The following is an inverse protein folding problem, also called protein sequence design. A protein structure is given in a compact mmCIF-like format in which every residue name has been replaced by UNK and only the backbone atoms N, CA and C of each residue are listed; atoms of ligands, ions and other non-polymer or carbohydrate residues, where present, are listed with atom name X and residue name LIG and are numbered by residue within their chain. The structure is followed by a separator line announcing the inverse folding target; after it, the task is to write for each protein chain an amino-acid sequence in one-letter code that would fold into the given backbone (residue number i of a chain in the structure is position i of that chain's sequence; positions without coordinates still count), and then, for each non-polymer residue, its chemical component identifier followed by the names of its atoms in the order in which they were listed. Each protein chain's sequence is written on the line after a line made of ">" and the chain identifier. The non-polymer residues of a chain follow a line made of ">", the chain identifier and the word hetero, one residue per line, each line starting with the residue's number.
data_IF_950464349867
#
_entry.id   IF_950464349867
#
_cell.length_a   1.000
_cell.length_b   1.000
_cell.length_c   1.000
_cell.angle_alpha   90.00
_cell.angle_beta   90.00
_cell.angle_gamma   90.00
#
_symmetry.space_group_name_H-M   'P 1'
#
loop_
_entity.id
_entity.type
_entity.pdbx_description
1 polymer ?
#
# COMPACT_ATOMS: atom_id res chain seq x y z
N UNK A 1 -7.90 -7.10 -17.71
CA UNK A 1 -7.47 -5.90 -16.41
C UNK A 1 -7.26 -6.51 -15.46
N UNK A 2 -6.50 -7.63 -15.46
CA UNK A 2 -6.59 -8.65 -14.37
C UNK A 2 -5.24 -8.60 -13.42
N UNK A 3 -4.29 -8.14 -14.09
CA UNK A 3 -3.52 -7.66 -13.72
C UNK A 3 -3.37 -6.81 -12.42
N UNK A 4 -4.16 -5.19 -12.63
CA UNK A 4 -3.91 -4.26 -11.59
C UNK A 4 -5.21 -4.75 -10.50
N UNK A 5 -5.78 -5.26 -10.59
CA UNK A 5 -6.99 -5.51 -9.69
C UNK A 5 -5.97 -6.93 -8.84
N UNK A 6 -5.55 -7.26 -9.02
CA UNK A 6 -4.77 -8.65 -8.69
C UNK A 6 -3.69 -8.30 -7.77
N UNK A 7 -2.98 -7.41 -8.35
CA UNK A 7 -1.49 -6.72 -7.82
C UNK A 7 -2.44 -5.73 -6.84
N UNK A 8 -3.37 -4.91 -6.68
CA UNK A 8 -4.10 -4.27 -5.58
C UNK A 8 -4.07 -5.62 -4.03
N UNK A 9 -5.14 -6.24 -4.88
CA UNK A 9 -5.50 -7.29 -3.79
C UNK A 9 -4.31 -7.50 -2.89
N UNK A 10 -3.36 -8.37 -3.49
CA UNK A 10 -2.06 -8.49 -2.47
C UNK A 10 -1.39 -7.36 -2.03
N UNK A 11 -1.15 -6.54 -2.14
CA UNK A 11 -0.38 -5.20 -1.96
C UNK A 11 -1.36 -4.78 -0.62
N UNK A 12 -3.11 -5.07 -1.09
CA UNK A 12 -3.80 -4.80 0.18
C UNK A 12 -3.52 -6.08 1.54
N UNK A 13 -3.62 -7.25 1.31
CA UNK A 13 -3.94 -8.19 2.18
C UNK A 13 -2.40 -8.66 2.60
N UNK A 14 -0.99 -7.45 2.11
CA UNK A 14 0.37 -7.79 2.58
C UNK A 14 0.44 -6.10 3.90
N UNK A 15 -0.36 -5.21 3.23
CA UNK A 15 -0.05 -4.31 4.30
C UNK A 15 -1.22 -4.64 5.47
N UNK A 16 -2.68 -5.62 5.19
CA UNK A 16 -2.86 -5.92 6.67
C UNK A 16 -2.55 -6.81 7.48
N UNK A 17 -1.65 -7.49 6.41
CA UNK A 17 -0.37 -9.13 7.48
C UNK A 17 0.34 -8.16 8.26
N UNK A 18 0.88 -7.27 7.54
CA UNK A 18 2.58 -6.74 8.11
C UNK A 18 2.16 -5.31 9.35
N UNK A 19 0.65 -4.43 8.64
CA UNK A 19 0.28 -3.93 10.10
C UNK A 19 -0.30 -4.13 11.41
N UNK A 20 -0.59 -5.86 11.73
CA UNK A 20 -1.21 -6.98 12.78
C UNK A 20 0.13 -7.51 12.94
N UNK A 21 1.00 -7.82 12.15
CA UNK A 21 2.59 -8.27 12.44
C UNK A 21 3.14 -7.26 13.26
N UNK A 22 3.19 -5.98 12.76
CA UNK A 22 4.05 -5.05 13.60
C UNK A 22 3.58 -4.57 14.84
N UNK A 23 1.78 -4.47 15.29
CA UNK A 23 1.44 -4.21 15.94
C UNK A 23 2.16 -5.56 17.25
N UNK A 24 1.31 -6.88 16.82
CA UNK A 24 1.36 -8.00 17.58
C UNK A 24 3.07 -8.39 18.21
N UNK A 25 4.29 -7.88 17.39
CA UNK A 25 5.31 -7.94 18.07
C UNK A 25 5.64 -6.76 18.88
N UNK A 26 5.27 -5.58 18.82
CA UNK A 26 5.53 -4.30 19.54
C UNK A 26 4.79 -4.67 20.74
N UNK A 27 3.52 -5.38 21.11
CA UNK A 27 3.20 -5.49 22.09
C UNK A 27 3.99 -6.64 23.01
N UNK A 28 4.22 -7.95 22.32
CA UNK A 28 5.09 -8.93 22.65
C UNK A 28 6.57 -8.56 23.39
N UNK A 29 7.20 -7.44 22.78
CA UNK A 29 8.54 -7.51 22.78
C UNK A 29 8.75 -6.31 24.09
N UNK A 30 7.75 -5.24 23.86
CA UNK A 30 7.47 -3.81 24.77
C UNK A 30 6.50 -4.02 25.46
N UNK A 31 5.50 -4.82 25.57
CA UNK A 31 4.20 -4.60 26.59
C UNK A 31 3.69 -3.50 25.94
N UNK A 32 3.78 -2.57 24.93
CA UNK A 32 2.99 -1.31 24.91
C UNK A 32 1.95 -1.92 23.59
N UNK A 33 0.73 -1.17 23.62
CA UNK A 33 0.09 -1.10 22.45
C UNK A 33 -0.02 -0.05 21.69
N UNK A 34 0.87 -0.05 21.10
CA UNK A 34 0.60 1.12 20.31
C UNK A 34 -0.35 0.67 18.53
N UNK A 35 -1.59 1.42 18.85
CA UNK A 35 -2.03 1.48 17.78
C UNK A 35 -1.68 1.91 16.35
N UNK A 36 -1.05 3.01 16.47
CA UNK A 36 -0.48 3.47 15.34
C UNK A 36 -0.05 2.64 14.08
N UNK A 37 0.77 1.33 14.64
CA UNK A 37 1.02 0.49 14.06
C UNK A 37 -0.02 -0.75 13.19
N UNK A 38 -1.42 -0.42 13.19
CA UNK A 38 -2.47 -0.56 12.62
C UNK A 38 -2.52 0.10 11.83
N UNK A 39 -1.75 1.45 11.18
CA UNK A 39 -2.37 2.46 10.25
C UNK A 39 -2.04 1.19 8.77
N UNK A 40 -1.10 0.67 8.76
CA UNK A 40 -0.90 -0.37 7.25
C UNK A 40 -2.56 -1.43 7.17
N UNK A 41 -2.69 -1.20 8.02
CA UNK A 41 -3.47 -2.71 8.29
C UNK A 41 -4.85 -1.92 7.59
N UNK A 42 -5.42 -0.80 8.09
CA UNK A 42 -6.39 -0.35 8.11
C UNK A 42 -6.71 0.38 6.72
N UNK A 43 -5.79 1.03 6.43
CA UNK A 43 -5.10 1.07 4.64
C UNK A 43 -5.24 0.59 3.63
N UNK A 44 -4.97 -1.33 4.02
CA UNK A 44 -4.63 -2.20 3.68
C UNK A 44 -6.43 -2.34 3.18
N UNK A 45 -7.06 -2.45 4.56
CA UNK A 45 -8.68 -2.88 4.29
C UNK A 45 -9.39 -1.43 3.24
N UNK A 46 -8.76 -0.56 3.05
CA UNK A 46 -9.53 0.14 2.20
C UNK A 46 -9.25 -0.23 0.89
N UNK A 47 -7.73 -0.58 0.61
CA UNK A 47 -7.41 -0.96 -0.88
C UNK A 47 -7.96 -2.03 -0.94
N UNK A 48 -8.60 -3.14 -0.21
CA UNK A 48 -8.70 -4.16 -0.15
C UNK A 48 -10.29 -4.05 -0.97
N UNK A 49 -11.48 -3.14 -0.12
CA UNK A 49 -12.54 -3.02 -0.42
C UNK A 49 -12.46 -2.39 -2.12
N UNK A 50 -11.48 -1.25 -3.15
CA UNK A 50 -11.69 -0.75 -3.90
C UNK A 50 -11.31 -1.65 -4.63
N UNK A 51 -10.55 -2.88 -4.42
CA UNK A 51 -10.50 -3.78 -5.65
C UNK A 51 -11.36 -4.15 -6.03
N UNK A 52 -12.71 -4.22 -5.77
CA UNK A 52 -13.79 -4.15 -6.46
C UNK A 52 -14.15 -3.45 -7.40
N UNK A 53 -13.45 -2.33 -7.20
CA UNK A 53 -14.22 -0.87 -7.81
C UNK A 53 -13.32 -0.92 -8.99
N UNK A 54 -11.76 -1.76 -8.93
CA UNK A 54 -10.86 -1.52 -9.41
C UNK A 54 -11.37 -2.63 -10.67
N UNK A 55 -12.13 -3.62 -10.76
CA UNK A 55 -12.38 -4.72 -11.22
C UNK A 55 -13.33 -4.45 -12.02
N UNK A 56 -14.33 -3.55 -11.46
CA UNK A 56 -15.48 -2.81 -12.16
C UNK A 56 -15.15 -1.87 -13.05
N UNK A 57 -14.01 -1.26 -13.59
CA UNK A 57 -13.44 -0.21 -14.34
C UNK A 57 -13.72 1.15 -14.04
N UNK A 58 -14.31 1.35 -12.70
CA UNK A 58 -15.11 2.65 -11.82
C UNK A 58 -13.46 3.28 -12.05
N UNK A 59 -13.59 4.20 -12.76
CA UNK A 59 -12.04 5.63 -13.28
C UNK A 59 -12.15 5.80 -11.62
N UNK A 60 -13.13 6.90 -11.11
CA UNK A 60 -13.17 7.20 -9.68
C UNK A 60 -12.27 6.23 -8.46
N UNK A 61 -13.17 5.34 -8.26
CA UNK A 61 -12.41 4.39 -6.81
C UNK A 61 -10.63 3.68 -7.77
N UNK A 62 -10.29 3.92 -8.65
CA UNK A 62 -9.36 3.36 -9.60
C UNK A 62 -8.00 4.62 -8.96
N UNK A 63 -8.91 5.65 -9.30
CA UNK A 63 -7.97 7.25 -8.67
C UNK A 63 -7.33 7.61 -7.43
N UNK A 64 -8.38 6.75 -6.64
CA UNK A 64 -8.45 7.05 -5.00
C UNK A 64 -7.54 5.74 -4.70
N UNK A 65 -7.50 4.60 -5.12
CA UNK A 65 -6.79 3.52 -5.07
C UNK A 65 -5.02 4.52 -5.23
N UNK A 66 -5.08 4.57 -6.54
CA UNK A 66 -3.88 5.50 -6.63
C UNK A 66 -3.15 5.97 -5.41
N UNK A 67 -4.30 7.57 -5.42
CA UNK A 67 -4.01 8.52 -4.16
C UNK A 67 -3.32 7.99 -2.80
N UNK A 68 -4.32 6.77 -2.22
CA UNK A 68 -4.10 5.94 -1.01
C UNK A 68 -2.65 5.62 -1.02
N UNK A 69 -2.03 4.91 -2.24
CA UNK A 69 -1.05 4.25 -2.60
C UNK A 69 0.09 5.32 -2.41
N UNK A 70 -0.15 6.14 -2.93
CA UNK A 70 1.29 7.30 -3.05
C UNK A 70 1.14 7.82 -1.35
N UNK A 71 0.14 8.18 -0.83
CA UNK A 71 -0.04 8.59 0.55
C UNK A 71 1.20 7.66 1.52
N UNK A 72 0.83 6.21 0.91
CA UNK A 72 1.50 5.19 2.13
C UNK A 72 2.83 4.72 2.08
N UNK A 73 3.42 5.10 0.69
CA UNK A 73 4.89 5.72 0.12
C UNK A 73 5.72 6.43 0.73
N UNK A 74 5.11 7.25 0.84
CA UNK A 74 5.54 8.63 1.17
C UNK A 74 5.20 8.59 2.74
N UNK A 75 4.60 8.45 3.32
CA UNK A 75 4.70 8.11 4.74
C UNK A 75 5.65 7.12 5.05
N UNK A 76 5.28 6.40 4.55
CA UNK A 76 6.68 5.00 4.64
C UNK A 76 8.31 5.36 4.50
N UNK A 77 8.26 6.83 3.46
CA UNK A 77 9.57 6.64 2.80
C UNK A 77 10.39 7.84 4.20
N UNK A 78 9.31 9.05 5.00
CA UNK A 78 9.29 9.35 6.17
C UNK A 78 9.90 8.90 7.37
N UNK A 79 9.12 7.76 7.26
CA UNK A 79 9.62 6.90 8.67
C UNK A 79 10.55 6.40 8.52
N UNK A 80 10.90 5.07 7.41
CA UNK A 80 12.44 5.03 7.47
C UNK A 80 13.56 5.97 7.36
N UNK A 81 13.39 7.54 6.93
CA UNK A 81 14.26 8.19 6.85
C UNK A 81 14.64 8.33 8.21
N UNK A 82 13.39 8.83 8.97
CA UNK A 82 13.85 9.42 10.07
C UNK A 82 14.73 7.74 11.39
N UNK A 83 14.29 6.49 10.77
CA UNK A 83 14.69 5.45 11.55
C UNK A 83 16.36 5.21 11.28
N UNK A 84 16.61 5.54 10.02
CA UNK A 84 17.97 5.58 9.73
C UNK A 84 18.81 6.63 10.11
N UNK A 85 18.06 7.58 10.23
CA UNK A 85 19.29 8.97 10.62
C UNK A 85 19.56 9.09 12.02
N UNK A 86 18.26 8.07 12.84
CA UNK A 86 18.42 7.67 14.54
C UNK A 86 19.32 6.94 14.80
N UNK A 87 19.12 6.02 14.06
CA UNK A 87 20.19 4.61 14.21
C UNK A 87 20.26 3.82 12.60
N UNK A 88 21.47 3.94 12.82
CA UNK A 88 22.17 3.13 11.69
C UNK A 88 21.89 1.75 11.27
N UNK A 89 21.02 1.28 11.82
CA UNK A 89 21.17 -0.40 11.93
C UNK A 89 19.79 -0.73 11.27
N UNK A 90 19.61 -1.72 10.28
CA UNK A 90 18.54 -2.45 9.88
C UNK A 90 17.74 -3.25 10.49
N UNK A 91 16.95 -2.62 11.48
CA UNK A 91 15.98 -3.19 12.70
C UNK A 91 14.42 -3.65 11.83
N UNK A 92 13.92 -4.40 12.72
CA UNK A 92 12.47 -4.98 11.96
C UNK A 92 11.61 -3.58 11.43
N UNK A 93 11.67 -2.84 11.82
CA UNK A 93 11.23 -1.67 11.79
C UNK A 93 11.36 -0.92 10.47
N UNK A 94 12.51 -0.92 10.06
CA UNK A 94 12.91 -0.29 8.68
C UNK A 94 12.60 -1.49 7.13
N UNK A 95 12.85 -2.71 8.28
CA UNK A 95 12.32 -3.81 6.90
C UNK A 95 10.62 -3.86 6.44
N UNK A 96 9.77 -4.03 7.47
CA UNK A 96 8.42 -3.76 7.14
C UNK A 96 8.51 -2.51 6.17
N UNK A 97 8.76 -1.11 6.26
CA UNK A 97 8.48 -0.08 5.82
C UNK A 97 8.97 -0.78 4.70
N UNK A 98 10.38 -0.65 3.96
CA UNK A 98 10.96 -1.48 2.92
C UNK A 98 9.63 -2.10 2.16
N UNK A 99 9.47 -3.14 2.42
CA UNK A 99 8.47 -3.96 2.11
C UNK A 99 6.94 -3.14 1.63
N UNK A 100 6.60 -2.32 2.05
CA UNK A 100 5.68 -1.31 2.07
C UNK A 100 6.00 -0.46 1.30
N UNK A 101 7.32 0.31 1.15
CA UNK A 101 7.23 1.13 0.17
C UNK A 101 7.82 0.38 -1.00
N UNK A 102 8.42 -0.95 -1.32
CA UNK A 102 8.65 -2.03 -3.16
C UNK A 102 7.46 -2.45 -2.74
N UNK A 103 6.25 -2.94 -2.31
CA UNK A 103 5.22 -3.53 -2.78
C UNK A 103 4.06 -1.82 -3.06
N UNK A 104 4.31 -0.82 -2.70
CA UNK A 104 3.41 0.20 -2.72
C UNK A 104 3.98 0.85 -4.43
N UNK A 105 5.18 0.86 -4.44
CA UNK A 105 5.66 1.56 -6.11
C UNK A 105 5.01 0.15 -7.05
N UNK A 106 5.55 -0.96 -6.63
CA UNK A 106 4.56 -1.81 -7.83
C UNK A 106 3.36 -2.04 -8.01
N UNK A 107 2.80 -1.88 -6.87
CA UNK A 107 1.15 -1.62 -6.59
C UNK A 107 0.71 0.27 -7.57
N UNK A 108 1.82 1.03 -7.73
CA UNK A 108 1.52 2.35 -8.24
C UNK A 108 1.77 1.97 -9.85
N UNK A 109 2.84 1.20 -10.01
CA UNK A 109 3.11 0.80 -11.48
C UNK A 109 1.60 0.38 -12.06
N UNK A 110 1.63 -0.19 -11.86
CA UNK A 110 0.22 -1.20 -11.95
C UNK A 110 -1.08 -0.27 -12.29
N UNK A 111 -1.48 0.28 -11.10
CA UNK A 111 -2.60 1.42 -11.19
C UNK A 111 -2.42 2.71 -12.06
N UNK A 112 -1.49 2.85 -12.70
CA UNK A 112 -0.85 3.74 -13.41
C UNK A 112 -0.83 3.08 -15.46
N UNK A 113 -0.88 2.22 -15.40
CA UNK A 113 -0.92 1.35 -16.08
C UNK A 113 -2.28 0.86 -16.86
N UNK A 114 -3.05 1.16 -15.54
CA UNK A 114 -4.38 0.73 -15.35
C UNK A 114 -5.11 2.18 -16.33
N UNK A 115 -4.87 3.40 -15.90
CA UNK A 115 -5.04 4.67 -16.33
C UNK A 115 -4.95 4.74 -17.91
N UNK A 116 -3.34 4.62 -18.29
CA UNK A 116 -2.93 4.35 -19.73
C UNK A 116 -3.68 3.43 -20.30
N UNK A 117 -4.71 2.21 -19.80
CA UNK A 117 -4.86 1.58 -20.88
C UNK A 117 -6.49 2.47 -20.68
N UNK A 118 -7.07 2.74 -19.84
CA UNK A 118 -8.54 2.65 -19.56
C UNK A 118 -8.23 4.04 -20.92
N UNK A 119 -7.46 5.03 -20.95
CA UNK A 119 -7.66 6.38 -21.76
C UNK A 119 -7.21 6.13 -23.26
N UNK A 120 -6.70 4.96 -23.74
CA UNK A 120 -6.42 4.39 -24.73
C UNK A 120 -7.47 3.70 -25.52
N UNK A 121 -8.54 2.76 -24.72
CA UNK A 121 -9.71 2.34 -24.97
C UNK A 121 -10.93 3.83 -25.30
N UNK A 122 -11.13 4.48 -23.92
CA UNK A 122 -11.82 5.60 -24.66
C UNK A 122 -11.85 6.45 -25.97
N UNK A 123 -10.05 6.41 -26.44
CA UNK A 123 -9.85 7.00 -27.92
C UNK A 123 -9.91 6.31 -29.37
N UNK A 124 -10.36 4.85 -29.00
CA UNK A 124 -10.36 3.96 -29.61
C UNK A 124 -12.10 3.53 -30.09
N UNK A 125 -13.01 4.31 -28.94
CA UNK A 125 -14.45 4.66 -28.99
C UNK A 125 -14.49 5.72 -29.64
N UNK A 126 -14.14 6.65 -30.05
CA UNK A 126 -14.29 8.06 -30.96
C UNK A 126 -13.90 7.92 -32.48
#
# INVERSE_FOLDING_TARGET
>A
MDKAHNINKVYALILILLGLFGFIMRYMELGDMQYTALIPAVFGLILFAFTRGIKNENAVIGHLAGVFTIVLVVMSSVMITKGLVAEFSLGRKQIIFLIVIAGGIYSLRSQFLYFRAQRRRKAKLK
#
